data_IF_549057599156
#
_entry.id   IF_549057599156
#
_cell.length_a   1.000
_cell.length_b   1.000
_cell.length_c   1.000
_cell.angle_alpha   90.00
_cell.angle_beta   90.00
_cell.angle_gamma   90.00
#
_symmetry.space_group_name_H-M   'P 1'
#
loop_
_entity.id
_entity.type
_entity.pdbx_description
1 polymer ?
2 non-polymer ?
3 water ?
#
# COMPACT_ATOMS: atom_id res chain seq x y z
N UNK A 1 38.28 -16.30 -4.61
CA UNK A 1 39.34 -16.79 -3.68
C UNK A 1 40.07 -15.55 -3.14
N UNK A 2 41.22 -15.25 -3.72
CA UNK A 2 41.81 -13.92 -3.63
C UNK A 2 40.76 -12.84 -3.97
N UNK A 3 39.91 -13.11 -4.97
CA UNK A 3 38.96 -12.09 -5.46
C UNK A 3 37.88 -11.79 -4.47
N UNK A 4 37.55 -12.77 -3.65
CA UNK A 4 36.49 -12.60 -2.68
C UNK A 4 36.98 -11.70 -1.56
N UNK A 5 38.16 -11.99 -1.06
CA UNK A 5 38.79 -11.16 -0.06
C UNK A 5 38.94 -9.70 -0.53
N UNK A 6 39.47 -9.53 -1.74
CA UNK A 6 39.78 -8.21 -2.28
C UNK A 6 38.55 -7.34 -2.57
N UNK A 7 37.43 -7.95 -2.91
CA UNK A 7 36.24 -7.19 -3.28
C UNK A 7 35.37 -6.89 -2.07
N UNK A 8 35.75 -7.40 -0.90
CA UNK A 8 35.14 -6.99 0.37
C UNK A 8 35.64 -5.61 0.78
N UNK A 9 34.75 -4.63 0.83
CA UNK A 9 35.11 -3.25 1.18
C UNK A 9 33.86 -2.37 1.25
N UNK A 10 33.93 -1.28 2.00
CA UNK A 10 32.76 -0.39 2.16
C UNK A 10 32.27 0.18 0.83
N UNK A 11 33.20 0.49 -0.06
CA UNK A 11 32.79 1.06 -1.35
C UNK A 11 32.11 0.01 -2.23
N UNK A 12 32.63 -1.21 -2.21
CA UNK A 12 32.04 -2.26 -3.02
C UNK A 12 30.65 -2.58 -2.47
N UNK A 13 30.57 -2.66 -1.15
CA UNK A 13 29.32 -2.87 -0.43
C UNK A 13 28.27 -1.82 -0.80
N UNK A 14 28.68 -0.56 -0.79
CA UNK A 14 27.78 0.53 -1.12
C UNK A 14 27.33 0.52 -2.60
N UNK A 15 28.25 0.21 -3.50
CA UNK A 15 27.90 0.01 -4.89
C UNK A 15 26.87 -1.12 -5.06
N UNK A 16 27.04 -2.22 -4.33
CA UNK A 16 26.11 -3.30 -4.40
C UNK A 16 24.73 -2.78 -3.98
N UNK A 17 24.68 -2.05 -2.87
CA UNK A 17 23.41 -1.55 -2.32
C UNK A 17 22.73 -0.67 -3.36
N UNK A 18 23.50 0.28 -3.88
CA UNK A 18 23.01 1.26 -4.86
C UNK A 18 22.47 0.60 -6.13
N UNK A 19 23.17 -0.43 -6.61
CA UNK A 19 22.83 -1.08 -7.87
C UNK A 19 21.62 -1.96 -7.74
N UNK A 20 21.48 -2.59 -6.56
CA UNK A 20 20.45 -3.60 -6.43
C UNK A 20 19.19 -3.09 -5.77
N UNK A 21 19.26 -1.94 -5.10
CA UNK A 21 18.09 -1.37 -4.40
C UNK A 21 16.87 -1.14 -5.32
N UNK A 22 17.08 -0.71 -6.56
CA UNK A 22 15.92 -0.56 -7.49
C UNK A 22 15.32 -1.90 -7.87
N UNK A 23 16.13 -2.96 -7.93
CA UNK A 23 15.61 -4.28 -8.24
C UNK A 23 14.83 -4.78 -7.03
N UNK A 24 15.35 -4.66 -5.81
CA UNK A 24 14.55 -5.16 -4.69
C UNK A 24 13.23 -4.36 -4.57
N UNK A 25 13.29 -3.06 -4.81
CA UNK A 25 12.11 -2.21 -4.65
C UNK A 25 11.01 -2.57 -5.62
N UNK A 26 11.37 -3.13 -6.77
CA UNK A 26 10.43 -3.50 -7.83
C UNK A 26 10.00 -4.96 -7.75
N UNK A 27 10.95 -5.87 -7.60
CA UNK A 27 10.71 -7.31 -7.65
C UNK A 27 10.48 -7.94 -6.28
N UNK A 28 10.87 -7.25 -5.21
CA UNK A 28 10.71 -7.83 -3.88
C UNK A 28 11.80 -8.83 -3.59
N UNK A 29 11.85 -9.29 -2.35
CA UNK A 29 12.88 -10.26 -1.96
C UNK A 29 12.64 -11.58 -2.71
N UNK A 30 11.38 -12.03 -2.77
CA UNK A 30 11.07 -13.33 -3.45
C UNK A 30 11.30 -13.24 -4.95
N UNK A 31 11.04 -12.11 -5.57
CA UNK A 31 11.18 -12.02 -7.01
C UNK A 31 12.59 -11.68 -7.49
N UNK A 32 13.49 -11.39 -6.55
CA UNK A 32 14.84 -10.99 -6.93
C UNK A 32 15.73 -12.21 -6.84
N UNK A 33 16.30 -12.60 -7.97
CA UNK A 33 17.16 -13.80 -8.06
C UNK A 33 18.62 -13.40 -8.08
N UNK A 34 19.48 -14.40 -8.01
CA UNK A 34 20.93 -14.17 -8.05
C UNK A 34 21.35 -13.54 -9.35
N UNK A 35 20.77 -13.99 -10.46
CA UNK A 35 21.17 -13.43 -11.75
C UNK A 35 20.64 -12.00 -11.92
N UNK A 36 19.54 -11.65 -11.24
CA UNK A 36 19.12 -10.26 -11.17
C UNK A 36 20.24 -9.46 -10.51
N UNK A 37 20.84 -10.00 -9.44
CA UNK A 37 21.85 -9.27 -8.67
C UNK A 37 23.20 -9.13 -9.39
N UNK A 38 23.68 -10.23 -9.99
CA UNK A 38 24.91 -10.21 -10.75
C UNK A 38 24.73 -9.38 -12.03
N UNK A 39 23.54 -9.37 -12.65
CA UNK A 39 23.32 -8.48 -13.80
C UNK A 39 23.32 -7.02 -13.38
N UNK A 40 22.59 -6.71 -12.31
CA UNK A 40 22.49 -5.31 -11.80
C UNK A 40 23.86 -4.73 -11.38
N UNK A 41 24.70 -5.57 -10.78
CA UNK A 41 25.98 -5.11 -10.27
C UNK A 41 27.13 -5.29 -11.30
N UNK A 42 26.92 -6.14 -12.30
CA UNK A 42 28.00 -6.68 -13.14
C UNK A 42 29.16 -7.30 -12.31
N UNK A 43 28.83 -7.92 -11.18
CA UNK A 43 29.82 -8.55 -10.32
C UNK A 43 29.49 -10.00 -10.15
N UNK A 44 30.47 -10.80 -9.78
CA UNK A 44 30.25 -12.23 -9.57
C UNK A 44 29.52 -12.48 -8.26
N UNK A 45 28.88 -13.64 -8.17
CA UNK A 45 28.27 -14.11 -6.92
C UNK A 45 29.25 -14.02 -5.77
N UNK A 46 30.52 -14.32 -6.06
CA UNK A 46 31.60 -14.24 -5.08
C UNK A 46 31.85 -12.85 -4.54
N UNK A 47 31.83 -11.82 -5.39
CA UNK A 47 31.98 -10.45 -4.91
C UNK A 47 30.78 -10.02 -4.08
N UNK A 48 29.58 -10.31 -4.55
CA UNK A 48 28.38 -9.94 -3.82
C UNK A 48 28.40 -10.60 -2.41
N UNK A 49 28.58 -11.91 -2.36
CA UNK A 49 28.47 -12.59 -1.07
C UNK A 49 29.78 -12.60 -0.28
N UNK A 50 30.76 -11.84 -0.75
CA UNK A 50 31.91 -11.48 0.06
C UNK A 50 31.69 -10.18 0.82
N UNK A 51 30.62 -9.46 0.49
CA UNK A 51 30.24 -8.23 1.21
C UNK A 51 28.97 -8.41 2.06
N UNK A 52 28.17 -9.41 1.73
CA UNK A 52 26.94 -9.67 2.41
C UNK A 52 26.81 -11.16 2.72
N UNK A 53 26.21 -11.47 3.87
CA UNK A 53 25.97 -12.86 4.25
C UNK A 53 25.14 -13.60 3.23
N UNK A 54 23.99 -13.05 2.90
CA UNK A 54 23.06 -13.69 2.00
C UNK A 54 22.17 -12.65 1.36
N UNK A 55 21.26 -13.12 0.50
CA UNK A 55 20.38 -12.23 -0.23
C UNK A 55 19.55 -11.36 0.70
N UNK A 56 19.14 -11.96 1.83
CA UNK A 56 18.32 -11.25 2.81
C UNK A 56 19.05 -10.07 3.41
N UNK A 57 20.34 -10.22 3.73
CA UNK A 57 21.17 -9.11 4.20
C UNK A 57 21.24 -7.99 3.13
N UNK A 58 21.29 -8.37 1.85
CA UNK A 58 21.27 -7.38 0.78
C UNK A 58 19.90 -6.64 0.73
N UNK A 59 18.80 -7.39 0.88
CA UNK A 59 17.44 -6.82 0.88
C UNK A 59 17.23 -5.82 2.01
N UNK A 60 17.76 -6.15 3.19
CA UNK A 60 17.68 -5.27 4.35
C UNK A 60 18.43 -3.95 4.14
N UNK A 61 19.68 -4.04 3.65
CA UNK A 61 20.46 -2.87 3.31
C UNK A 61 19.78 -2.06 2.20
N UNK A 62 19.23 -2.74 1.20
CA UNK A 62 18.46 -2.05 0.14
C UNK A 62 17.31 -1.25 0.72
N UNK A 63 16.56 -1.83 1.65
CA UNK A 63 15.47 -1.12 2.27
C UNK A 63 15.99 0.12 3.00
N UNK A 64 17.04 -0.05 3.81
CA UNK A 64 17.63 1.11 4.49
C UNK A 64 18.06 2.20 3.53
N UNK A 65 18.61 1.83 2.37
CA UNK A 65 19.01 2.84 1.37
C UNK A 65 17.80 3.52 0.68
N UNK A 66 16.84 2.72 0.25
CA UNK A 66 15.63 3.22 -0.40
C UNK A 66 14.81 4.19 0.45
N UNK A 67 14.54 3.75 1.67
CA UNK A 67 13.83 4.57 2.62
C UNK A 67 14.73 5.73 3.10
N UNK A 68 16.02 5.48 3.33
CA UNK A 68 16.93 6.57 3.69
C UNK A 68 16.89 7.67 2.63
N UNK A 69 16.76 7.27 1.36
CA UNK A 69 16.64 8.22 0.28
C UNK A 69 15.35 9.02 0.37
N UNK A 70 14.22 8.37 0.67
CA UNK A 70 12.96 9.10 0.80
C UNK A 70 13.09 10.08 1.98
N UNK A 71 13.65 9.62 3.09
CA UNK A 71 13.86 10.45 4.28
C UNK A 71 14.66 11.70 3.97
N UNK A 72 15.76 11.52 3.24
CA UNK A 72 16.66 12.61 2.88
C UNK A 72 16.00 13.64 1.98
N UNK A 73 15.16 13.20 1.05
CA UNK A 73 14.42 14.12 0.20
C UNK A 73 13.46 14.91 1.03
N UNK A 74 12.70 14.22 1.87
CA UNK A 74 11.71 14.88 2.71
C UNK A 74 12.40 15.90 3.63
N UNK A 75 13.54 15.51 4.21
CA UNK A 75 14.36 16.41 5.06
C UNK A 75 14.78 17.66 4.28
N UNK A 76 15.23 17.47 3.04
CA UNK A 76 15.74 18.57 2.28
C UNK A 76 14.60 19.53 1.90
N UNK A 77 13.43 18.98 1.56
CA UNK A 77 12.28 19.78 1.19
C UNK A 77 11.67 20.49 2.41
N UNK A 78 11.63 19.82 3.54
CA UNK A 78 11.14 20.42 4.78
C UNK A 78 12.05 21.61 5.21
N UNK A 79 13.36 21.44 5.15
CA UNK A 79 14.29 22.50 5.54
C UNK A 79 14.26 23.70 4.58
N UNK A 80 13.57 23.59 3.44
CA UNK A 80 13.42 24.73 2.54
C UNK A 80 12.10 25.50 2.73
N UNK A 81 11.22 25.01 3.61
CA UNK A 81 9.92 25.63 3.89
C UNK A 81 9.99 26.85 4.85
N UNK A 82 9.03 27.77 4.74
CA UNK A 82 8.92 28.93 5.63
C UNK A 82 7.99 28.75 6.81
N UNK A 83 7.07 27.80 6.66
CA UNK A 83 5.97 27.61 7.59
C UNK A 83 5.86 26.11 7.92
N UNK A 84 5.32 25.84 9.10
CA UNK A 84 5.08 24.46 9.54
C UNK A 84 4.08 23.76 8.62
N UNK A 85 3.04 24.48 8.23
CA UNK A 85 2.10 23.96 7.25
C UNK A 85 2.78 23.46 5.98
N UNK A 86 3.73 24.25 5.47
CA UNK A 86 4.40 23.90 4.23
C UNK A 86 5.19 22.62 4.42
N UNK A 87 5.83 22.46 5.56
CA UNK A 87 6.59 21.27 5.87
C UNK A 87 5.72 20.01 5.86
N UNK A 88 4.46 20.13 6.29
CA UNK A 88 3.51 19.03 6.29
C UNK A 88 2.95 18.68 4.87
N UNK A 89 3.16 19.58 3.90
CA UNK A 89 2.59 19.42 2.58
C UNK A 89 3.64 19.29 1.47
N UNK A 90 4.86 18.89 1.78
CA UNK A 90 5.87 18.65 0.74
C UNK A 90 5.66 17.32 -0.04
N UNK A 91 4.71 16.48 0.38
CA UNK A 91 4.56 15.11 -0.16
C UNK A 91 4.20 15.08 -1.64
N UNK A 92 3.22 15.86 -2.05
CA UNK A 92 2.88 15.89 -3.45
C UNK A 92 4.05 16.24 -4.38
N UNK A 93 4.88 17.20 -3.99
CA UNK A 93 5.95 17.58 -4.89
C UNK A 93 7.01 16.47 -4.82
N UNK A 94 7.23 15.88 -3.65
CA UNK A 94 8.21 14.80 -3.56
C UNK A 94 7.85 13.62 -4.46
N UNK A 95 6.56 13.24 -4.51
CA UNK A 95 6.16 12.05 -5.25
C UNK A 95 5.87 12.33 -6.73
N UNK A 96 5.31 13.50 -7.05
CA UNK A 96 4.92 13.79 -8.43
C UNK A 96 5.95 14.55 -9.29
N UNK A 97 6.88 15.29 -8.69
CA UNK A 97 7.77 16.17 -9.51
C UNK A 97 8.71 15.35 -10.37
N UNK A 98 9.11 15.91 -11.52
CA UNK A 98 10.05 15.24 -12.42
C UNK A 98 9.62 13.79 -12.66
N UNK A 99 8.29 13.63 -12.77
CA UNK A 99 7.65 12.35 -12.98
C UNK A 99 8.07 11.24 -12.01
N UNK A 100 8.14 11.58 -10.73
CA UNK A 100 8.44 10.63 -9.71
C UNK A 100 9.91 10.36 -9.52
N UNK A 101 10.78 11.08 -10.22
CA UNK A 101 12.20 10.69 -10.23
C UNK A 101 12.89 10.99 -8.88
N UNK A 102 12.27 11.78 -8.02
CA UNK A 102 12.78 11.95 -6.63
C UNK A 102 12.58 10.74 -5.71
N UNK A 103 11.61 9.87 -6.02
CA UNK A 103 11.40 8.63 -5.29
C UNK A 103 12.23 7.51 -5.87
N UNK A 104 12.54 6.49 -5.07
CA UNK A 104 13.30 5.40 -5.66
C UNK A 104 12.51 4.78 -6.83
N UNK A 105 13.26 4.18 -7.77
CA UNK A 105 12.64 3.36 -8.81
C UNK A 105 11.74 2.30 -8.16
N UNK A 106 10.52 2.16 -8.63
CA UNK A 106 9.55 1.24 -8.00
C UNK A 106 8.64 1.84 -6.93
N UNK A 107 8.88 3.10 -6.55
CA UNK A 107 7.95 3.82 -5.68
C UNK A 107 8.35 3.71 -4.22
N UNK A 108 7.34 3.67 -3.34
CA UNK A 108 7.60 3.79 -1.92
C UNK A 108 8.06 2.47 -1.36
N UNK A 109 9.30 2.44 -0.81
CA UNK A 109 9.77 1.18 -0.21
C UNK A 109 8.98 0.75 1.03
N UNK A 110 8.33 1.70 1.71
CA UNK A 110 7.63 1.37 2.93
C UNK A 110 6.37 0.59 2.55
N UNK A 111 5.66 1.13 1.56
CA UNK A 111 4.53 0.44 1.00
C UNK A 111 4.98 -0.89 0.42
N UNK A 112 6.04 -0.92 -0.39
CA UNK A 112 6.42 -2.10 -1.10
C UNK A 112 6.94 -3.18 -0.18
N UNK A 113 7.67 -2.77 0.83
CA UNK A 113 8.24 -3.73 1.79
C UNK A 113 7.17 -4.34 2.72
N UNK A 114 6.28 -3.48 3.20
CA UNK A 114 5.26 -3.92 4.12
C UNK A 114 4.39 -5.02 3.47
N UNK A 115 3.97 -4.86 2.22
CA UNK A 115 3.06 -5.80 1.59
C UNK A 115 3.74 -7.16 1.43
N UNK A 116 5.03 -7.15 1.12
CA UNK A 116 5.72 -8.41 1.02
C UNK A 116 6.01 -9.08 2.38
N UNK A 117 6.55 -8.26 3.28
CA UNK A 117 7.15 -8.76 4.52
C UNK A 117 6.11 -9.04 5.57
N UNK A 118 4.97 -8.36 5.51
CA UNK A 118 4.00 -8.46 6.60
C UNK A 118 3.63 -9.88 7.05
N UNK A 119 3.39 -10.77 6.10
CA UNK A 119 3.06 -12.16 6.41
C UNK A 119 4.13 -13.14 6.00
N UNK A 120 5.34 -12.67 5.71
CA UNK A 120 6.40 -13.60 5.33
C UNK A 120 7.75 -13.36 5.94
N UNK A 121 8.00 -12.19 6.53
CA UNK A 121 9.38 -11.85 6.90
C UNK A 121 9.46 -10.87 8.07
N UNK A 122 9.59 -11.41 9.27
CA UNK A 122 9.62 -10.63 10.50
C UNK A 122 10.60 -9.48 10.53
N UNK A 123 11.88 -9.74 10.19
CA UNK A 123 12.90 -8.71 10.30
C UNK A 123 12.50 -7.49 9.47
N UNK A 124 12.11 -7.71 8.23
CA UNK A 124 11.74 -6.60 7.36
C UNK A 124 10.44 -5.94 7.71
N UNK A 125 9.47 -6.71 8.22
CA UNK A 125 8.24 -6.11 8.71
C UNK A 125 8.61 -5.14 9.83
N UNK A 126 9.48 -5.59 10.74
CA UNK A 126 9.88 -4.72 11.84
C UNK A 126 10.54 -3.43 11.34
N UNK A 127 11.37 -3.52 10.31
CA UNK A 127 11.98 -2.33 9.74
C UNK A 127 10.92 -1.41 9.22
N UNK A 128 9.90 -1.96 8.57
CA UNK A 128 8.83 -1.10 8.01
C UNK A 128 8.06 -0.41 9.12
N UNK A 129 7.78 -1.15 10.19
CA UNK A 129 7.11 -0.59 11.35
C UNK A 129 7.87 0.52 12.02
N UNK A 130 9.17 0.29 12.24
CA UNK A 130 10.04 1.35 12.77
C UNK A 130 10.01 2.57 11.84
N UNK A 131 10.04 2.34 10.54
CA UNK A 131 10.03 3.46 9.58
C UNK A 131 8.81 4.32 9.73
N UNK A 132 7.66 3.66 9.81
CA UNK A 132 6.39 4.32 9.88
C UNK A 132 6.31 5.08 11.17
N UNK A 133 6.75 4.47 12.26
CA UNK A 133 6.69 5.14 13.55
C UNK A 133 7.66 6.33 13.67
N UNK A 134 8.86 6.23 13.10
CA UNK A 134 9.77 7.37 13.05
C UNK A 134 9.24 8.54 12.21
N UNK A 135 8.60 8.21 11.09
CA UNK A 135 7.96 9.19 10.24
C UNK A 135 6.86 9.85 11.05
N UNK A 136 6.00 9.06 11.70
CA UNK A 136 4.96 9.59 12.59
C UNK A 136 5.54 10.56 13.67
N UNK A 137 6.66 10.18 14.28
CA UNK A 137 7.24 10.98 15.35
C UNK A 137 7.75 12.33 14.83
N UNK A 138 8.34 12.31 13.65
CA UNK A 138 8.73 13.55 12.99
C UNK A 138 7.55 14.44 12.70
N UNK A 139 6.46 13.88 12.25
CA UNK A 139 5.28 14.67 11.93
C UNK A 139 4.72 15.32 13.20
N UNK A 140 4.59 14.53 14.27
CA UNK A 140 4.19 15.06 15.56
C UNK A 140 5.10 16.25 16.02
N UNK A 141 6.40 16.11 15.86
CA UNK A 141 7.34 17.19 16.21
C UNK A 141 7.05 18.47 15.42
N UNK A 142 6.80 18.33 14.11
CA UNK A 142 6.42 19.48 13.27
C UNK A 142 5.09 20.09 13.71
N UNK A 143 4.09 19.26 13.93
CA UNK A 143 2.77 19.76 14.35
C UNK A 143 2.88 20.54 15.70
N UNK A 144 3.53 19.93 16.69
CA UNK A 144 3.68 20.57 17.99
C UNK A 144 4.38 21.95 17.89
N UNK A 145 5.38 22.06 17.04
CA UNK A 145 6.01 23.35 16.76
C UNK A 145 5.03 24.32 16.14
N UNK A 146 4.21 23.84 15.22
CA UNK A 146 3.17 24.65 14.62
C UNK A 146 2.15 25.15 15.63
N UNK A 147 1.83 24.31 16.61
CA UNK A 147 0.96 24.74 17.71
C UNK A 147 1.61 25.87 18.55
N UNK A 148 2.88 25.71 18.89
CA UNK A 148 3.55 26.72 19.70
C UNK A 148 3.92 27.95 18.88
N UNK A 149 4.01 27.81 17.56
CA UNK A 149 4.11 29.00 16.69
C UNK A 149 2.74 29.63 16.37
N UNK A 150 1.66 29.15 16.99
CA UNK A 150 0.33 29.74 16.83
C UNK A 150 -0.19 29.59 15.41
N UNK A 151 0.37 28.61 14.70
CA UNK A 151 -0.04 28.31 13.34
C UNK A 151 -1.23 27.33 13.34
N UNK A 152 -1.19 26.40 14.29
CA UNK A 152 -2.21 25.37 14.46
C UNK A 152 -2.79 25.50 15.84
N UNK A 153 -4.01 25.00 15.99
CA UNK A 153 -4.71 25.06 17.26
C UNK A 153 -4.15 24.11 18.33
N UNK A 154 -4.30 24.50 19.61
CA UNK A 154 -3.86 23.62 20.70
C UNK A 154 -4.79 22.44 20.95
N UNK A 155 -6.02 22.47 20.46
CA UNK A 155 -6.90 21.29 20.64
C UNK A 155 -6.65 20.16 19.61
N UNK A 156 -5.67 20.36 18.72
CA UNK A 156 -5.37 19.38 17.67
C UNK A 156 -4.99 18.01 18.23
N UNK A 157 -5.59 16.95 17.68
CA UNK A 157 -5.17 15.59 18.04
C UNK A 157 -3.97 15.25 17.18
N UNK A 158 -2.79 15.49 17.72
CA UNK A 158 -1.55 15.44 16.96
C UNK A 158 -1.27 14.05 16.42
N UNK A 159 -1.46 13.03 17.27
CA UNK A 159 -1.22 11.63 16.85
C UNK A 159 -2.18 11.22 15.74
N UNK A 160 -3.46 11.51 15.94
CA UNK A 160 -4.46 11.25 14.89
C UNK A 160 -4.14 11.90 13.52
N UNK A 161 -3.75 13.16 13.54
CA UNK A 161 -3.37 13.87 12.32
C UNK A 161 -2.13 13.25 11.64
N UNK A 162 -1.15 12.92 12.46
CA UNK A 162 0.11 12.38 11.96
C UNK A 162 -0.14 11.02 11.26
N UNK A 163 -0.93 10.13 11.86
CA UNK A 163 -1.22 8.83 11.23
C UNK A 163 -2.10 9.00 10.01
N UNK A 164 -3.03 9.95 10.03
CA UNK A 164 -3.90 10.18 8.88
C UNK A 164 -3.16 10.71 7.66
N UNK A 165 -2.17 11.55 7.89
CA UNK A 165 -1.30 12.11 6.84
C UNK A 165 -0.60 10.96 6.13
N UNK A 166 0.00 10.08 6.94
CA UNK A 166 0.69 8.90 6.46
C UNK A 166 -0.22 8.04 5.62
N UNK A 167 -1.43 7.82 6.11
CA UNK A 167 -2.40 7.07 5.36
C UNK A 167 -2.71 7.72 4.05
N UNK A 168 -2.91 9.02 4.08
CA UNK A 168 -3.26 9.73 2.87
C UNK A 168 -2.15 9.72 1.83
N UNK A 169 -0.89 9.86 2.25
CA UNK A 169 0.22 9.87 1.34
C UNK A 169 0.39 8.46 0.71
N UNK A 170 0.43 7.43 1.55
CA UNK A 170 0.61 6.09 1.09
C UNK A 170 -0.56 5.61 0.23
N UNK A 171 -1.78 6.01 0.59
CA UNK A 171 -2.99 5.72 -0.16
C UNK A 171 -3.00 6.41 -1.52
N UNK A 172 -2.49 7.65 -1.57
CA UNK A 172 -2.35 8.39 -2.82
C UNK A 172 -1.41 7.64 -3.74
N UNK A 173 -0.27 7.19 -3.23
CA UNK A 173 0.72 6.45 -4.02
C UNK A 173 0.10 5.17 -4.59
N UNK A 174 -0.65 4.46 -3.75
CA UNK A 174 -1.31 3.21 -4.13
C UNK A 174 -2.24 3.38 -5.32
N UNK A 175 -3.06 4.43 -5.25
CA UNK A 175 -3.99 4.74 -6.32
C UNK A 175 -3.24 5.11 -7.60
N UNK A 176 -2.24 5.94 -7.46
CA UNK A 176 -1.43 6.24 -8.63
C UNK A 176 -0.82 4.94 -9.24
N UNK A 177 -0.27 4.08 -8.40
CA UNK A 177 0.39 2.85 -8.89
C UNK A 177 -0.58 1.85 -9.55
N UNK A 178 -1.82 1.81 -9.07
CA UNK A 178 -2.85 0.92 -9.61
C UNK A 178 -3.42 1.46 -10.90
N UNK A 179 -3.61 2.77 -10.98
CA UNK A 179 -4.30 3.38 -12.12
C UNK A 179 -3.39 4.01 -13.17
N UNK A 180 -2.15 4.33 -12.79
CA UNK A 180 -1.18 5.07 -13.63
C UNK A 180 -1.66 6.50 -13.96
N UNK A 181 -2.55 7.04 -13.16
CA UNK A 181 -3.10 8.34 -13.49
C UNK A 181 -2.96 9.29 -12.31
N UNK A 182 -2.03 10.22 -12.41
CA UNK A 182 -1.77 11.18 -11.32
C UNK A 182 -2.97 12.07 -10.99
N UNK A 183 -3.94 12.20 -11.90
CA UNK A 183 -5.12 13.02 -11.61
C UNK A 183 -5.91 12.37 -10.47
N UNK A 184 -5.88 11.05 -10.39
CA UNK A 184 -6.67 10.41 -9.35
C UNK A 184 -5.97 10.59 -8.01
N UNK A 185 -4.65 10.37 -7.97
CA UNK A 185 -3.93 10.56 -6.71
C UNK A 185 -3.91 12.05 -6.33
N UNK A 186 -3.95 12.97 -7.32
CA UNK A 186 -4.02 14.43 -6.99
C UNK A 186 -5.23 14.76 -6.09
N UNK A 187 -6.34 14.04 -6.24
CA UNK A 187 -7.48 14.25 -5.32
C UNK A 187 -7.14 13.94 -3.86
N UNK A 188 -6.29 12.94 -3.65
CA UNK A 188 -5.91 12.57 -2.27
C UNK A 188 -4.94 13.60 -1.66
N UNK A 189 -4.00 14.08 -2.47
CA UNK A 189 -3.11 15.12 -2.01
C UNK A 189 -3.89 16.38 -1.68
N UNK A 190 -4.96 16.62 -2.44
CA UNK A 190 -5.85 17.73 -2.13
C UNK A 190 -6.51 17.55 -0.74
N UNK A 191 -6.95 16.32 -0.43
CA UNK A 191 -7.46 16.06 0.90
C UNK A 191 -6.36 16.15 1.96
N UNK A 192 -5.11 15.82 1.67
CA UNK A 192 -4.06 16.08 2.65
C UNK A 192 -4.00 17.57 3.01
N UNK A 193 -4.04 18.43 2.00
CA UNK A 193 -4.12 19.87 2.26
C UNK A 193 -5.33 20.25 3.12
N UNK A 194 -6.50 19.72 2.79
CA UNK A 194 -7.70 20.00 3.61
C UNK A 194 -7.51 19.55 5.08
N UNK A 195 -6.87 18.41 5.31
CA UNK A 195 -6.66 17.95 6.69
C UNK A 195 -5.88 18.99 7.49
N UNK A 196 -4.80 19.49 6.90
CA UNK A 196 -3.92 20.43 7.63
C UNK A 196 -4.57 21.82 7.76
N UNK A 197 -5.26 22.26 6.71
CA UNK A 197 -6.07 23.51 6.79
C UNK A 197 -7.04 23.43 7.95
N UNK A 198 -7.59 22.24 8.20
CA UNK A 198 -8.55 22.05 9.26
C UNK A 198 -7.96 22.10 10.66
N UNK A 199 -6.64 22.08 10.81
CA UNK A 199 -6.06 22.22 12.14
C UNK A 199 -5.53 23.65 12.40
N UNK A 200 -5.54 24.50 11.37
CA UNK A 200 -5.06 25.86 11.50
C UNK A 200 -5.86 26.69 12.51
N UNK A 201 -5.16 27.60 13.18
CA UNK A 201 -5.81 28.53 14.11
C UNK A 201 -6.89 29.32 13.36
N UNK A 202 -7.94 29.72 14.06
CA UNK A 202 -9.02 30.51 13.47
C UNK A 202 -8.54 31.84 12.87
N UNK A 203 -9.13 32.25 11.75
CA UNK A 203 -8.69 33.41 10.95
C UNK A 203 -9.25 34.72 11.46
N UNK B 4 -27.75 -23.08 -15.29
CA UNK B 4 -27.20 -24.38 -15.79
C UNK B 4 -26.00 -24.86 -14.96
N UNK B 5 -25.55 -26.09 -15.25
CA UNK B 5 -24.61 -26.80 -14.36
C UNK B 5 -23.14 -26.53 -14.71
N UNK B 6 -22.32 -26.36 -13.68
CA UNK B 6 -20.86 -26.29 -13.85
C UNK B 6 -20.31 -27.64 -14.38
N UNK B 7 -19.38 -27.59 -15.32
CA UNK B 7 -18.74 -28.79 -15.81
C UNK B 7 -17.66 -29.22 -14.82
N UNK B 8 -17.08 -30.41 -15.02
CA UNK B 8 -15.94 -30.85 -14.21
C UNK B 8 -14.75 -29.89 -14.33
N UNK B 9 -14.47 -29.38 -15.54
CA UNK B 9 -13.49 -28.28 -15.74
C UNK B 9 -13.74 -27.03 -14.89
N UNK B 10 -14.97 -26.54 -14.90
CA UNK B 10 -15.31 -25.35 -14.11
C UNK B 10 -15.07 -25.60 -12.60
N UNK B 11 -15.48 -26.77 -12.13
CA UNK B 11 -15.35 -27.11 -10.73
C UNK B 11 -13.88 -27.31 -10.39
N UNK B 12 -13.11 -27.86 -11.30
CA UNK B 12 -11.69 -28.08 -11.03
C UNK B 12 -10.93 -26.75 -10.96
N UNK B 13 -11.17 -25.87 -11.95
CA UNK B 13 -10.62 -24.53 -11.89
C UNK B 13 -11.02 -23.82 -10.60
N UNK B 14 -12.30 -23.88 -10.25
CA UNK B 14 -12.76 -23.25 -9.01
C UNK B 14 -12.01 -23.78 -7.76
N UNK B 15 -11.85 -25.09 -7.68
CA UNK B 15 -11.07 -25.70 -6.60
C UNK B 15 -9.60 -25.26 -6.58
N UNK B 16 -8.97 -25.17 -7.75
CA UNK B 16 -7.60 -24.69 -7.82
C UNK B 16 -7.49 -23.25 -7.25
N UNK B 17 -8.44 -22.40 -7.64
CA UNK B 17 -8.44 -21.01 -7.24
C UNK B 17 -8.66 -20.88 -5.76
N UNK B 18 -9.70 -21.56 -5.24
CA UNK B 18 -9.98 -21.57 -3.83
C UNK B 18 -8.78 -22.02 -3.00
N UNK B 19 -8.15 -23.12 -3.42
CA UNK B 19 -7.00 -23.66 -2.70
C UNK B 19 -5.75 -22.79 -2.75
N UNK B 20 -5.51 -22.12 -3.88
CA UNK B 20 -4.25 -21.38 -4.03
C UNK B 20 -4.35 -19.88 -3.73
N UNK B 21 -5.56 -19.29 -3.78
CA UNK B 21 -5.73 -17.84 -3.61
C UNK B 21 -5.14 -17.33 -2.30
N UNK B 22 -5.24 -18.08 -1.21
CA UNK B 22 -4.61 -17.56 0.04
C UNK B 22 -3.10 -17.54 -0.02
N UNK B 23 -2.50 -18.42 -0.82
CA UNK B 23 -1.06 -18.43 -1.00
C UNK B 23 -0.61 -17.24 -1.85
N UNK B 24 -1.31 -17.00 -2.95
CA UNK B 24 -1.02 -15.87 -3.78
C UNK B 24 -1.13 -14.58 -2.99
N UNK B 25 -2.16 -14.47 -2.14
CA UNK B 25 -2.38 -13.25 -1.36
C UNK B 25 -1.27 -12.92 -0.35
N UNK B 26 -0.61 -13.95 0.17
CA UNK B 26 0.48 -13.81 1.14
C UNK B 26 1.85 -13.79 0.44
N UNK B 27 2.07 -14.69 -0.53
CA UNK B 27 3.42 -14.87 -1.10
C UNK B 27 3.60 -14.11 -2.36
N UNK B 28 2.49 -13.76 -3.02
CA UNK B 28 2.57 -13.08 -4.30
C UNK B 28 2.86 -14.03 -5.46
N UNK B 29 2.72 -13.54 -6.68
CA UNK B 29 3.03 -14.36 -7.81
C UNK B 29 4.48 -14.87 -7.75
N UNK B 30 5.43 -14.00 -7.40
CA UNK B 30 6.87 -14.38 -7.41
C UNK B 30 7.25 -15.39 -6.32
N UNK B 31 6.60 -15.29 -5.19
CA UNK B 31 6.93 -16.14 -4.06
C UNK B 31 6.14 -17.43 -4.03
N UNK B 32 5.15 -17.57 -4.92
CA UNK B 32 4.30 -18.77 -4.92
C UNK B 32 4.92 -19.74 -5.86
N UNK B 33 5.46 -20.84 -5.35
CA UNK B 33 6.07 -21.87 -6.22
C UNK B 33 5.11 -22.93 -6.76
N UNK B 34 5.58 -23.67 -7.76
CA UNK B 34 4.88 -24.90 -8.24
C UNK B 34 4.60 -25.81 -7.07
N UNK B 35 5.56 -26.01 -6.17
CA UNK B 35 5.29 -26.88 -5.04
C UNK B 35 4.21 -26.35 -4.10
N UNK B 36 4.14 -25.04 -3.92
CA UNK B 36 3.02 -24.48 -3.19
C UNK B 36 1.68 -24.82 -3.87
N UNK B 37 1.66 -24.74 -5.18
CA UNK B 37 0.43 -25.01 -5.93
C UNK B 37 -0.03 -26.47 -5.83
N UNK B 38 0.91 -27.40 -6.07
CA UNK B 38 0.63 -28.83 -5.99
C UNK B 38 0.32 -29.30 -4.58
N UNK B 39 1.02 -28.74 -3.59
CA UNK B 39 0.71 -29.06 -2.21
C UNK B 39 -0.63 -28.57 -1.76
N UNK B 40 -1.05 -27.43 -2.27
CA UNK B 40 -2.27 -26.83 -1.81
C UNK B 40 -3.46 -27.56 -2.45
N UNK B 41 -3.24 -28.20 -3.59
CA UNK B 41 -4.36 -28.79 -4.36
C UNK B 41 -4.37 -30.32 -4.37
N UNK B 42 -3.21 -30.92 -4.12
CA UNK B 42 -2.98 -32.35 -4.39
C UNK B 42 -3.27 -32.73 -5.84
N UNK B 43 -3.07 -31.77 -6.74
CA UNK B 43 -3.18 -31.99 -8.16
C UNK B 43 -1.77 -31.91 -8.73
N UNK B 44 -1.54 -32.58 -9.84
CA UNK B 44 -0.22 -32.50 -10.49
C UNK B 44 -0.09 -31.18 -11.25
N UNK B 45 1.15 -30.84 -11.61
CA UNK B 45 1.44 -29.75 -12.50
C UNK B 45 0.60 -29.87 -13.77
N UNK B 46 0.56 -31.06 -14.37
CA UNK B 46 -0.15 -31.24 -15.61
C UNK B 46 -1.66 -31.08 -15.48
N UNK B 47 -2.19 -31.48 -14.34
CA UNK B 47 -3.59 -31.25 -14.10
C UNK B 47 -3.92 -29.75 -13.96
N UNK B 48 -3.08 -29.05 -13.22
CA UNK B 48 -3.27 -27.63 -12.93
C UNK B 48 -3.19 -26.83 -14.22
N UNK B 49 -2.14 -27.11 -15.00
CA UNK B 49 -1.92 -26.41 -16.24
C UNK B 49 -2.65 -27.02 -17.42
N UNK B 50 -3.45 -28.06 -17.17
CA UNK B 50 -4.47 -28.46 -18.13
C UNK B 50 -5.74 -27.65 -17.90
N UNK B 51 -5.79 -26.92 -16.78
CA UNK B 51 -6.92 -26.04 -16.45
C UNK B 51 -6.59 -24.54 -16.60
N UNK B 52 -5.33 -24.17 -16.46
CA UNK B 52 -4.90 -22.78 -16.63
C UNK B 52 -3.73 -22.73 -17.61
N UNK B 53 -3.61 -21.65 -18.36
CA UNK B 53 -2.54 -21.56 -19.34
C UNK B 53 -1.14 -21.50 -18.71
N UNK B 54 -1.01 -20.73 -17.65
CA UNK B 54 0.27 -20.55 -16.96
C UNK B 54 0.04 -19.99 -15.55
N UNK B 55 1.11 -19.78 -14.80
CA UNK B 55 1.01 -19.36 -13.40
C UNK B 55 0.39 -18.00 -13.25
N UNK B 56 0.73 -17.11 -14.18
CA UNK B 56 0.17 -15.78 -14.24
C UNK B 56 -1.38 -15.87 -14.34
N UNK B 57 -1.89 -16.75 -15.18
CA UNK B 57 -3.34 -16.98 -15.30
C UNK B 57 -3.99 -17.43 -13.97
N UNK B 58 -3.28 -18.29 -13.25
CA UNK B 58 -3.75 -18.69 -11.91
C UNK B 58 -3.79 -17.49 -10.98
N UNK B 59 -2.74 -16.69 -11.00
CA UNK B 59 -2.67 -15.49 -10.15
C UNK B 59 -3.76 -14.47 -10.46
N UNK B 60 -4.15 -14.35 -11.72
CA UNK B 60 -5.18 -13.39 -12.09
C UNK B 60 -6.51 -13.84 -11.53
N UNK B 61 -6.81 -15.12 -11.72
CA UNK B 61 -8.01 -15.71 -11.16
C UNK B 61 -8.04 -15.63 -9.65
N UNK B 62 -6.90 -15.87 -9.00
CA UNK B 62 -6.83 -15.73 -7.54
C UNK B 62 -7.19 -14.31 -7.11
N UNK B 63 -6.64 -13.30 -7.80
CA UNK B 63 -6.99 -11.89 -7.52
C UNK B 63 -8.50 -11.70 -7.66
N UNK B 64 -9.09 -12.19 -8.76
CA UNK B 64 -10.54 -11.96 -8.98
C UNK B 64 -11.34 -12.59 -7.86
N UNK B 65 -10.88 -13.75 -7.43
CA UNK B 65 -11.51 -14.45 -6.32
C UNK B 65 -11.36 -13.69 -4.98
N UNK B 66 -10.12 -13.36 -4.62
CA UNK B 66 -9.84 -12.67 -3.36
C UNK B 66 -10.56 -11.32 -3.28
N UNK B 67 -10.47 -10.55 -4.35
CA UNK B 67 -11.14 -9.24 -4.40
C UNK B 67 -12.65 -9.42 -4.45
N UNK B 68 -13.14 -10.46 -5.16
CA UNK B 68 -14.56 -10.80 -5.19
C UNK B 68 -15.07 -11.09 -3.79
N UNK B 69 -14.28 -11.77 -3.00
CA UNK B 69 -14.63 -12.02 -1.61
C UNK B 69 -14.77 -10.72 -0.75
N UNK B 70 -13.82 -9.81 -0.87
CA UNK B 70 -13.92 -8.53 -0.19
C UNK B 70 -15.17 -7.80 -0.66
N UNK B 71 -15.37 -7.76 -1.96
CA UNK B 71 -16.57 -7.12 -2.52
C UNK B 71 -17.88 -7.72 -1.98
N UNK B 72 -17.98 -9.05 -1.86
CA UNK B 72 -19.24 -9.65 -1.38
C UNK B 72 -19.48 -9.37 0.13
N UNK B 73 -18.40 -9.31 0.93
CA UNK B 73 -18.54 -8.85 2.31
C UNK B 73 -19.01 -7.38 2.37
N UNK B 74 -18.41 -6.55 1.52
CA UNK B 74 -18.71 -5.10 1.51
C UNK B 74 -20.17 -4.93 1.11
N UNK B 75 -20.61 -5.65 0.10
CA UNK B 75 -22.01 -5.59 -0.31
C UNK B 75 -22.99 -6.00 0.79
N UNK B 76 -22.72 -7.10 1.48
CA UNK B 76 -23.55 -7.52 2.61
C UNK B 76 -23.66 -6.41 3.65
N UNK B 77 -22.53 -5.86 4.02
CA UNK B 77 -22.53 -4.82 5.04
C UNK B 77 -23.24 -3.54 4.59
N UNK B 78 -22.98 -3.11 3.37
CA UNK B 78 -23.63 -1.91 2.84
C UNK B 78 -25.13 -2.12 2.77
N UNK B 79 -25.56 -3.30 2.37
CA UNK B 79 -27.00 -3.55 2.24
C UNK B 79 -27.74 -3.60 3.57
N UNK B 80 -27.01 -3.85 4.64
CA UNK B 80 -27.59 -3.87 5.99
C UNK B 80 -27.63 -2.49 6.65
N UNK B 81 -27.16 -1.46 5.94
CA UNK B 81 -27.17 -0.08 6.46
C UNK B 81 -28.54 0.59 6.31
N UNK B 82 -28.83 1.51 7.21
CA UNK B 82 -30.09 2.27 7.21
C UNK B 82 -29.93 3.70 6.75
N UNK B 83 -28.70 4.16 6.56
CA UNK B 83 -28.43 5.46 6.03
C UNK B 83 -27.23 5.37 5.08
N UNK B 84 -27.14 6.34 4.17
CA UNK B 84 -26.04 6.39 3.24
C UNK B 84 -24.73 6.62 3.98
N UNK B 85 -24.75 7.47 4.99
CA UNK B 85 -23.57 7.70 5.82
C UNK B 85 -23.00 6.41 6.36
N UNK B 86 -23.87 5.53 6.84
CA UNK B 86 -23.37 4.28 7.43
C UNK B 86 -22.75 3.37 6.38
N UNK B 87 -23.28 3.43 5.13
CA UNK B 87 -22.71 2.70 4.01
C UNK B 87 -21.25 3.07 3.73
N UNK B 88 -20.92 4.34 3.91
CA UNK B 88 -19.56 4.80 3.71
C UNK B 88 -18.62 4.47 4.87
N UNK B 89 -19.16 3.97 6.00
CA UNK B 89 -18.34 3.75 7.20
C UNK B 89 -18.29 2.26 7.66
N UNK B 90 -18.53 1.33 6.76
CA UNK B 90 -18.53 -0.07 7.14
C UNK B 90 -17.09 -0.63 7.22
N UNK B 91 -16.11 0.16 6.76
CA UNK B 91 -14.78 -0.37 6.49
C UNK B 91 -14.02 -0.81 7.77
N UNK B 92 -14.10 -0.01 8.80
CA UNK B 92 -13.42 -0.36 10.05
C UNK B 92 -13.85 -1.74 10.59
N UNK B 93 -15.15 -1.96 10.67
CA UNK B 93 -15.65 -3.26 11.15
C UNK B 93 -15.24 -4.37 10.17
N UNK B 94 -15.29 -4.10 8.87
CA UNK B 94 -14.88 -5.11 7.88
C UNK B 94 -13.42 -5.58 8.05
N UNK B 95 -12.51 -4.63 8.30
CA UNK B 95 -11.11 -4.93 8.41
C UNK B 95 -10.73 -5.42 9.79
N UNK B 96 -11.34 -4.83 10.81
CA UNK B 96 -10.92 -5.10 12.18
C UNK B 96 -11.66 -6.22 12.88
N UNK B 97 -12.88 -6.53 12.48
CA UNK B 97 -13.66 -7.53 13.23
C UNK B 97 -12.98 -8.89 13.08
N UNK B 98 -13.00 -9.69 14.14
CA UNK B 98 -12.48 -11.05 14.07
C UNK B 98 -11.00 -11.10 13.66
N UNK B 99 -10.26 -10.10 14.11
CA UNK B 99 -8.86 -9.98 13.83
C UNK B 99 -8.56 -10.14 12.33
N UNK B 100 -9.37 -9.55 11.46
CA UNK B 100 -9.12 -9.63 10.00
C UNK B 100 -9.74 -10.83 9.27
N UNK B 101 -10.48 -11.69 10.00
CA UNK B 101 -10.96 -12.93 9.38
C UNK B 101 -12.08 -12.73 8.35
N UNK B 102 -12.61 -11.53 8.26
CA UNK B 102 -13.53 -11.26 7.16
C UNK B 102 -12.81 -11.01 5.84
N UNK B 103 -11.54 -10.60 5.90
CA UNK B 103 -10.73 -10.46 4.67
C UNK B 103 -10.08 -11.81 4.36
N UNK B 104 -9.68 -12.04 3.09
CA UNK B 104 -8.88 -13.22 2.80
C UNK B 104 -7.61 -13.26 3.68
N UNK B 105 -7.06 -14.45 3.83
CA UNK B 105 -5.75 -14.61 4.47
C UNK B 105 -4.70 -13.79 3.68
N UNK B 106 -3.95 -12.93 4.38
CA UNK B 106 -2.88 -12.09 3.80
C UNK B 106 -3.31 -10.63 3.62
N UNK B 107 -4.58 -10.35 3.91
CA UNK B 107 -5.13 -8.99 3.86
C UNK B 107 -5.76 -8.56 2.56
N UNK B 108 -5.65 -7.25 2.28
CA UNK B 108 -6.31 -6.67 1.12
C UNK B 108 -5.60 -7.09 -0.15
N UNK B 109 -6.32 -7.81 -1.02
CA UNK B 109 -5.70 -8.19 -2.27
C UNK B 109 -5.49 -7.05 -3.23
N UNK B 110 -6.26 -5.96 -3.12
CA UNK B 110 -5.99 -4.80 -4.00
C UNK B 110 -4.63 -4.16 -3.66
N UNK B 111 -4.44 -3.90 -2.37
CA UNK B 111 -3.14 -3.47 -1.91
C UNK B 111 -2.00 -4.43 -2.31
N UNK B 112 -2.19 -5.72 -2.01
CA UNK B 112 -1.11 -6.70 -2.19
C UNK B 112 -0.75 -6.81 -3.68
N UNK B 113 -1.78 -6.84 -4.51
CA UNK B 113 -1.56 -7.02 -5.93
C UNK B 113 -0.96 -5.80 -6.58
N UNK B 114 -1.43 -4.60 -6.21
CA UNK B 114 -0.91 -3.40 -6.84
C UNK B 114 0.60 -3.31 -6.63
N UNK B 115 1.05 -3.52 -5.40
CA UNK B 115 2.45 -3.37 -5.04
C UNK B 115 3.25 -4.35 -5.84
N UNK B 116 2.76 -5.58 -6.09
CA UNK B 116 3.59 -6.53 -6.80
C UNK B 116 3.52 -6.25 -8.30
N UNK B 117 2.32 -6.02 -8.81
CA UNK B 117 2.13 -5.99 -10.26
C UNK B 117 2.50 -4.66 -10.90
N UNK B 118 2.49 -3.57 -10.11
CA UNK B 118 2.56 -2.24 -10.67
C UNK B 118 3.77 -2.12 -11.62
N UNK B 119 4.94 -2.67 -11.27
CA UNK B 119 6.12 -2.58 -12.12
C UNK B 119 6.61 -3.95 -12.64
N UNK B 120 5.75 -4.97 -12.61
CA UNK B 120 6.13 -6.30 -13.05
C UNK B 120 5.14 -6.99 -14.01
N UNK B 121 3.86 -6.62 -14.01
CA UNK B 121 2.79 -7.49 -14.57
C UNK B 121 1.62 -6.63 -15.01
N UNK B 122 1.66 -6.20 -16.26
CA UNK B 122 0.66 -5.24 -16.72
C UNK B 122 -0.76 -5.77 -16.64
N UNK B 123 -0.98 -7.02 -17.02
CA UNK B 123 -2.36 -7.50 -17.03
C UNK B 123 -2.95 -7.45 -15.61
N UNK B 124 -2.17 -7.82 -14.59
CA UNK B 124 -2.68 -7.76 -13.23
C UNK B 124 -2.76 -6.32 -12.73
N UNK B 125 -1.81 -5.47 -13.12
CA UNK B 125 -1.88 -4.04 -12.75
C UNK B 125 -3.22 -3.48 -13.26
N UNK B 126 -3.58 -3.82 -14.50
CA UNK B 126 -4.87 -3.39 -15.07
C UNK B 126 -6.06 -3.83 -14.28
N UNK B 127 -6.04 -5.03 -13.76
CA UNK B 127 -7.18 -5.50 -12.93
C UNK B 127 -7.24 -4.71 -11.64
N UNK B 128 -6.08 -4.43 -11.06
CA UNK B 128 -6.01 -3.63 -9.82
C UNK B 128 -6.61 -2.24 -10.05
N UNK B 129 -6.17 -1.62 -11.15
CA UNK B 129 -6.72 -0.35 -11.63
C UNK B 129 -8.21 -0.34 -11.80
N UNK B 130 -8.72 -1.37 -12.44
CA UNK B 130 -10.15 -1.49 -12.69
C UNK B 130 -10.89 -1.73 -11.35
N UNK B 131 -10.29 -2.46 -10.41
CA UNK B 131 -10.91 -2.72 -9.11
C UNK B 131 -11.02 -1.39 -8.35
N UNK B 132 -9.96 -0.60 -8.36
CA UNK B 132 -10.00 0.70 -7.66
C UNK B 132 -11.06 1.61 -8.25
N UNK B 133 -11.10 1.69 -9.57
CA UNK B 133 -12.05 2.58 -10.25
C UNK B 133 -13.50 2.10 -10.07
N UNK B 134 -13.73 0.78 -10.04
CA UNK B 134 -15.09 0.31 -9.74
C UNK B 134 -15.54 0.57 -8.32
N UNK B 135 -14.65 0.39 -7.35
CA UNK B 135 -14.92 0.81 -6.00
C UNK B 135 -15.27 2.32 -5.94
N UNK B 136 -14.45 3.15 -6.54
CA UNK B 136 -14.64 4.60 -6.56
C UNK B 136 -16.03 4.93 -7.15
N UNK B 137 -16.37 4.27 -8.24
CA UNK B 137 -17.67 4.45 -8.86
C UNK B 137 -18.83 4.09 -7.93
N UNK B 138 -18.69 2.99 -7.18
CA UNK B 138 -19.71 2.63 -6.19
C UNK B 138 -19.83 3.70 -5.10
N UNK B 139 -18.69 4.22 -4.65
CA UNK B 139 -18.70 5.27 -3.65
C UNK B 139 -19.42 6.55 -4.18
N UNK B 140 -19.11 6.93 -5.43
CA UNK B 140 -19.77 8.07 -6.11
C UNK B 140 -21.29 7.91 -6.07
N UNK B 141 -21.76 6.70 -6.44
CA UNK B 141 -23.17 6.40 -6.41
C UNK B 141 -23.77 6.58 -5.03
N UNK B 142 -23.11 6.08 -3.97
CA UNK B 142 -23.65 6.20 -2.61
C UNK B 142 -23.67 7.65 -2.17
N UNK B 143 -22.59 8.35 -2.46
CA UNK B 143 -22.46 9.75 -2.05
C UNK B 143 -23.59 10.57 -2.72
N UNK B 144 -23.79 10.38 -4.02
CA UNK B 144 -24.83 11.14 -4.75
C UNK B 144 -26.26 10.78 -4.31
N UNK B 145 -26.49 9.53 -3.87
CA UNK B 145 -27.78 9.19 -3.22
C UNK B 145 -27.96 9.89 -1.86
N UNK B 146 -26.86 10.05 -1.13
CA UNK B 146 -26.89 10.75 0.16
C UNK B 146 -27.14 12.24 0.00
N UNK B 147 -26.59 12.84 -1.06
CA UNK B 147 -26.90 14.23 -1.41
C UNK B 147 -28.41 14.41 -1.68
N UNK B 148 -29.01 13.51 -2.46
CA UNK B 148 -30.41 13.64 -2.85
C UNK B 148 -31.35 13.38 -1.69
N UNK B 149 -30.91 12.54 -0.77
CA UNK B 149 -31.63 12.25 0.46
C UNK B 149 -31.42 13.35 1.51
N UNK B 150 -30.61 14.36 1.18
CA UNK B 150 -30.29 15.44 2.10
C UNK B 150 -29.48 14.98 3.31
N UNK B 151 -28.74 13.89 3.19
CA UNK B 151 -27.78 13.51 4.22
C UNK B 151 -26.54 14.35 4.02
N UNK B 152 -26.14 14.53 2.77
CA UNK B 152 -24.89 15.18 2.43
C UNK B 152 -25.13 16.48 1.67
N UNK B 153 -24.21 17.43 1.85
CA UNK B 153 -24.28 18.73 1.18
C UNK B 153 -24.18 18.66 -0.35
N UNK B 154 -25.00 19.46 -1.04
CA UNK B 154 -25.08 19.43 -2.51
C UNK B 154 -23.77 19.80 -3.19
N UNK B 155 -22.98 20.66 -2.56
CA UNK B 155 -21.69 21.07 -3.10
C UNK B 155 -20.52 20.12 -2.76
N UNK B 156 -20.80 18.93 -2.23
CA UNK B 156 -19.76 17.93 -1.97
C UNK B 156 -18.92 17.64 -3.24
N UNK B 157 -17.59 17.67 -3.11
CA UNK B 157 -16.70 17.28 -4.19
C UNK B 157 -16.59 15.73 -4.17
N UNK B 158 -17.50 15.11 -4.92
CA UNK B 158 -17.79 13.66 -4.74
C UNK B 158 -16.60 12.84 -5.08
N UNK B 159 -15.91 13.24 -6.15
CA UNK B 159 -14.77 12.48 -6.64
C UNK B 159 -13.66 12.55 -5.65
N UNK B 160 -13.40 13.76 -5.12
CA UNK B 160 -12.33 13.91 -4.18
C UNK B 160 -12.61 13.06 -2.94
N UNK B 161 -13.85 13.09 -2.45
CA UNK B 161 -14.15 12.33 -1.26
C UNK B 161 -13.98 10.80 -1.54
N UNK B 162 -14.47 10.32 -2.68
CA UNK B 162 -14.42 8.90 -2.99
C UNK B 162 -12.96 8.42 -3.01
N UNK B 163 -12.12 9.09 -3.78
CA UNK B 163 -10.74 8.70 -3.80
C UNK B 163 -10.08 8.82 -2.44
N UNK B 164 -10.48 9.85 -1.66
CA UNK B 164 -9.88 10.08 -0.34
C UNK B 164 -10.26 8.97 0.65
N UNK B 165 -11.51 8.47 0.53
CA UNK B 165 -11.97 7.31 1.28
C UNK B 165 -11.07 6.09 1.02
N UNK B 166 -10.82 5.82 -0.25
CA UNK B 166 -10.05 4.66 -0.68
C UNK B 166 -8.68 4.80 -0.08
N UNK B 167 -8.14 6.00 -0.14
CA UNK B 167 -6.77 6.26 0.31
C UNK B 167 -6.66 6.04 1.79
N UNK B 168 -7.64 6.53 2.54
CA UNK B 168 -7.70 6.32 3.99
C UNK B 168 -7.82 4.86 4.41
N UNK B 169 -8.70 4.12 3.76
CA UNK B 169 -8.92 2.73 4.10
C UNK B 169 -7.65 1.94 3.81
N UNK B 170 -7.13 2.09 2.57
CA UNK B 170 -5.93 1.35 2.22
C UNK B 170 -4.71 1.79 3.05
N UNK B 171 -4.60 3.07 3.36
CA UNK B 171 -3.51 3.58 4.17
C UNK B 171 -3.62 3.08 5.59
N UNK B 172 -4.85 3.00 6.11
CA UNK B 172 -5.07 2.43 7.43
C UNK B 172 -4.57 0.97 7.46
N UNK B 173 -4.94 0.21 6.45
CA UNK B 173 -4.51 -1.20 6.37
C UNK B 173 -2.96 -1.30 6.35
N UNK B 174 -2.31 -0.45 5.53
CA UNK B 174 -0.87 -0.41 5.48
C UNK B 174 -0.27 -0.21 6.84
N UNK B 175 -0.77 0.77 7.55
CA UNK B 175 -0.22 1.12 8.87
C UNK B 175 -0.37 -0.07 9.82
N UNK B 176 -1.56 -0.71 9.81
CA UNK B 176 -1.77 -1.91 10.61
C UNK B 176 -0.82 -3.04 10.24
N UNK B 177 -0.62 -3.27 8.97
CA UNK B 177 0.25 -4.38 8.58
C UNK B 177 1.74 -4.13 8.85
N UNK B 178 2.15 -2.87 8.82
CA UNK B 178 3.53 -2.48 9.05
C UNK B 178 3.79 -2.53 10.56
N UNK B 179 2.83 -2.12 11.38
CA UNK B 179 3.06 -2.02 12.85
C UNK B 179 2.49 -3.13 13.71
N UNK B 180 1.59 -3.96 13.14
CA UNK B 180 0.82 -4.96 13.90
C UNK B 180 0.03 -4.41 15.09
N UNK B 181 -0.30 -3.12 15.06
CA UNK B 181 -0.97 -2.44 16.13
C UNK B 181 -2.23 -1.73 15.63
N UNK B 182 -3.39 -2.30 15.93
CA UNK B 182 -4.66 -1.74 15.52
C UNK B 182 -4.96 -0.37 16.09
N UNK B 183 -4.31 0.02 17.19
CA UNK B 183 -4.52 1.38 17.72
C UNK B 183 -4.13 2.48 16.74
N UNK B 184 -3.08 2.23 15.97
CA UNK B 184 -2.55 3.19 15.03
C UNK B 184 -3.45 3.36 13.85
N UNK B 185 -3.89 2.24 13.27
CA UNK B 185 -4.85 2.25 12.20
C UNK B 185 -6.21 2.77 12.64
N UNK B 186 -6.58 2.59 13.92
CA UNK B 186 -7.84 3.09 14.40
C UNK B 186 -7.94 4.61 14.26
N UNK B 187 -6.82 5.32 14.44
CA UNK B 187 -6.82 6.77 14.19
C UNK B 187 -7.21 7.14 12.78
N UNK B 188 -6.79 6.32 11.83
CA UNK B 188 -7.08 6.60 10.43
C UNK B 188 -8.57 6.36 10.13
N UNK B 189 -9.10 5.28 10.67
CA UNK B 189 -10.53 5.00 10.55
C UNK B 189 -11.35 6.09 11.24
N UNK B 190 -10.83 6.65 12.34
CA UNK B 190 -11.45 7.85 12.92
C UNK B 190 -11.43 9.04 11.97
N UNK B 191 -10.30 9.28 11.30
CA UNK B 191 -10.25 10.32 10.27
C UNK B 191 -11.21 10.07 9.09
N UNK B 192 -11.45 8.81 8.73
CA UNK B 192 -12.44 8.52 7.69
C UNK B 192 -13.83 8.97 8.13
N UNK B 193 -14.21 8.67 9.37
CA UNK B 193 -15.46 9.16 9.88
C UNK B 193 -15.49 10.71 9.94
N UNK B 194 -14.38 11.35 10.34
CA UNK B 194 -14.31 12.83 10.26
C UNK B 194 -14.56 13.29 8.82
N UNK B 195 -13.95 12.63 7.85
CA UNK B 195 -14.13 13.02 6.44
C UNK B 195 -15.62 13.01 6.04
N UNK B 196 -16.33 11.94 6.38
CA UNK B 196 -17.75 11.84 6.01
C UNK B 196 -18.62 12.82 6.81
N UNK B 197 -18.37 12.94 8.12
CA UNK B 197 -19.09 13.92 8.94
C UNK B 197 -18.97 15.32 8.36
N UNK B 198 -17.81 15.63 7.80
CA UNK B 198 -17.58 16.94 7.22
C UNK B 198 -18.37 17.20 5.95
N UNK B 199 -18.94 16.17 5.33
CA UNK B 199 -19.81 16.41 4.15
C UNK B 199 -21.31 16.43 4.53
N UNK B 200 -21.65 16.16 5.78
CA UNK B 200 -23.07 16.03 6.15
C UNK B 200 -23.70 17.41 6.18
N UNK B 201 -24.99 17.52 5.90
CA UNK B 201 -25.68 18.82 6.05
C UNK B 201 -25.78 19.16 7.56
N UNK B 202 -25.64 20.44 7.89
CA UNK B 202 -25.79 20.95 9.27
C UNK B 202 -27.04 20.43 9.99
N UNK B 203 -26.85 19.93 11.22
CA UNK B 203 -27.94 19.44 12.09
C UNK B 203 -28.46 20.55 13.00
X LIG C 1 1.44 -9.43 2.28
X LIG C 1 2.66 -10.44 2.57
X LIG C 1 0.72 -7.98 2.48
X LIG C 1 1.11 -9.82 0.70
X LIG C 1 0.25 -10.43 2.99
X LIG D 1 6.20 -2.16 -6.54
X LIG D 1 7.04 -3.14 -5.59
X LIG D 1 5.44 -3.01 -7.25
X LIG D 1 5.04 -1.29 -5.92
X LIG D 1 7.18 -1.35 -7.59
#
# INVERSE_FOLDING_TARGET
QAMKELSKSDRTRQFIIESTAPVFNVKGLAGTSLTDLTEATNLTKGSIYGNFENKEAVAIAAFDYNWGHVKSVLTAKVQACNTYKEMLLVYSSMYNDADGSLFPVGGCPLLNTTIEADDTHDALRKKAGEAILSWKKNLVTIIKKGIQAKEFRPDTDVTKIAFSMIALVEGAILIHRATKNRAYSDYVFESLEDLIAGIEVKKK
QAMKELSKSDRTRQFIIESTAPVFNVKGLAGTSLTDLTEATNLTKGSIYGNFENKEAVAIAAFDYNWGHVKSVLTAKVQACNTYKEMLLVYSSMYNDADGSLFPVGGCPLLNTTIEADDTHDALRKKAGEAILSWKKNLVTIIKKGIQAKEFRPDTDVTKIAFSMIALVEGAILIHRATKNRAYSDYVFESLEDLIAGIEVKKK
SO4 S O1 O2 O3 O4
SO4 S O1 O2 O3 O4
#
